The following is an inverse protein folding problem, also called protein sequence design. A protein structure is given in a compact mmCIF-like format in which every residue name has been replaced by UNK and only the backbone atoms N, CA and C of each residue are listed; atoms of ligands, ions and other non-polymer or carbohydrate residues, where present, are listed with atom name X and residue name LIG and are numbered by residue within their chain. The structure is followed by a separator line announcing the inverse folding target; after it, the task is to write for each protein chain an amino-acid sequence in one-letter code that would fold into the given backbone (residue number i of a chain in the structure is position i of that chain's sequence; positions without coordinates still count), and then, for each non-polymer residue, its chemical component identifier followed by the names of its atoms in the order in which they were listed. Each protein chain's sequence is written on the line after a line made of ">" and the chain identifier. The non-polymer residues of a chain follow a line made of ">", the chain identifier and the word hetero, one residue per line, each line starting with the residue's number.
data_IF_989322728206
#
_entry.id   IF_989322728206
#
_cell.length_a   1.000
_cell.length_b   1.000
_cell.length_c   1.000
_cell.angle_alpha   90.00
_cell.angle_beta   90.00
_cell.angle_gamma   90.00
#
_symmetry.space_group_name_H-M   'P 1'
#
loop_
_entity.id
_entity.type
_entity.pdbx_description
1 polymer ?
#
# COMPACT_ATOMS: atom_id res chain seq x y z
N UNK A 1 1.44 -1.79 3.31
CA UNK A 1 2.87 -2.13 2.55
C UNK A 1 3.55 -0.26 3.33
N UNK A 2 5.17 -0.75 3.65
CA UNK A 2 6.24 0.03 3.76
C UNK A 2 5.47 0.53 5.34
N UNK A 3 5.30 -0.68 6.35
CA UNK A 3 4.87 -0.76 7.52
C UNK A 3 5.22 0.37 8.28
N UNK A 4 6.87 0.30 8.76
CA UNK A 4 7.68 0.60 9.77
C UNK A 4 7.11 0.27 10.89
N UNK A 5 7.27 1.69 11.45
CA UNK A 5 6.60 1.45 13.11
C UNK A 5 4.82 1.86 12.85
N UNK A 6 4.43 1.96 11.79
CA UNK A 6 3.15 2.70 11.94
C UNK A 6 2.34 2.40 12.88
N UNK A 7 1.52 3.92 13.45
CA UNK A 7 0.27 3.59 14.12
C UNK A 7 -1.03 2.82 13.56
N UNK A 8 -1.21 2.36 12.29
CA UNK A 8 -2.48 2.23 11.44
C UNK A 8 -2.49 0.58 12.00
N UNK A 9 -1.53 0.17 11.89
CA UNK A 9 -0.93 -1.63 12.50
C UNK A 9 -1.44 -1.52 13.74
N UNK A 10 -1.02 -1.09 14.55
CA UNK A 10 -1.10 -1.21 15.99
C UNK A 10 -2.67 -1.11 15.87
N UNK A 11 -3.70 0.06 15.63
CA UNK A 11 -4.88 0.04 15.46
C UNK A 11 -5.65 -1.16 15.22
N UNK A 12 -5.02 -1.74 13.75
CA UNK A 12 -5.62 -2.69 13.06
C UNK A 12 -5.79 -4.30 14.07
N UNK A 13 -4.65 -3.91 14.58
CA UNK A 13 -4.33 -5.28 15.65
C UNK A 13 -5.21 -5.39 17.08
N UNK A 14 -5.71 -3.86 17.55
CA UNK A 14 -6.78 -3.77 18.25
C UNK A 14 -8.37 -3.70 17.98
N UNK A 15 -8.43 -3.35 16.60
CA UNK A 15 -9.84 -3.23 15.85
C UNK A 15 -10.73 -4.74 15.79
N UNK A 16 -10.18 -6.10 16.29
CA UNK A 16 -9.92 -6.95 16.13
C UNK A 16 -10.26 -7.44 14.51
N UNK A 17 -9.48 -7.54 13.50
CA UNK A 17 -8.92 -7.78 12.41
C UNK A 17 -8.54 -8.92 12.63
N UNK A 18 -9.36 -10.02 11.70
CA UNK A 18 -8.62 -11.52 12.26
C UNK A 18 -6.92 -11.58 11.28
N UNK A 19 -6.85 -11.20 10.39
CA UNK A 19 -5.06 -11.28 10.05
C UNK A 19 -4.69 -9.67 9.48
N UNK A 20 -3.64 -9.44 10.52
CA UNK A 20 -3.08 -8.26 9.53
C UNK A 20 -1.26 -8.78 9.13
N UNK A 21 -1.50 -8.30 7.91
CA UNK A 21 0.31 -8.40 7.12
C UNK A 21 1.26 -6.98 7.54
N UNK A 22 2.11 -6.75 8.50
CA UNK A 22 2.94 -5.64 8.41
C UNK A 22 4.34 -5.94 7.18
N UNK A 23 4.12 -5.41 6.23
CA UNK A 23 5.35 -5.75 5.46
C UNK A 23 6.43 -4.48 5.62
N UNK A 24 7.73 -4.53 5.46
CA UNK A 24 8.84 -3.63 5.42
C UNK A 24 9.70 -4.01 4.89
N UNK A 25 10.34 -3.15 3.96
CA UNK A 25 11.85 -3.93 4.01
C UNK A 25 13.14 -3.26 4.81
N UNK A 26 12.85 -2.83 6.11
CA UNK A 26 13.48 -2.05 6.92
C UNK A 26 13.16 -3.62 8.55
N UNK A 27 13.80 -4.58 8.60
CA UNK A 27 13.99 -5.16 9.82
C UNK A 27 13.78 -4.55 11.35
N UNK A 28 14.81 -2.89 11.26
CA UNK A 28 14.79 -2.52 12.25
C UNK A 28 13.28 -1.32 12.69
N UNK A 29 12.21 -1.30 11.50
CA UNK A 29 10.97 -0.69 11.60
C UNK A 29 9.83 -1.63 12.17
N UNK A 30 10.32 -2.42 11.58
CA UNK A 30 9.72 -4.05 12.01
C UNK A 30 9.67 -4.63 13.64
N UNK A 31 10.94 -4.34 13.98
CA UNK A 31 10.99 -4.59 15.18
C UNK A 31 10.67 -3.17 16.17
N UNK A 32 10.79 -2.68 15.52
CA UNK A 32 9.83 -1.56 16.51
C UNK A 32 8.56 -1.15 16.80
N UNK A 33 7.68 -1.91 15.75
CA UNK A 33 6.50 -2.22 15.63
C UNK A 33 6.19 -3.02 16.82
N UNK A 34 7.23 -4.24 16.43
CA UNK A 34 6.68 -5.12 17.41
C UNK A 34 6.88 -4.96 19.03
N UNK A 35 7.81 -4.19 19.37
CA UNK A 35 7.83 -3.22 20.51
C UNK A 35 6.77 -2.50 21.07
N UNK A 36 5.95 -1.73 20.02
CA UNK A 36 4.83 -0.57 19.82
C UNK A 36 3.47 -1.68 20.32
N UNK A 37 3.44 -2.88 19.63
CA UNK A 37 2.50 -3.54 19.85
C UNK A 37 2.41 -4.21 20.81
N UNK A 38 3.20 -4.32 21.70
CA UNK A 38 3.09 -5.12 23.01
C UNK A 38 2.78 -6.66 23.18
N UNK A 39 1.79 -6.93 23.91
CA UNK A 39 0.99 -8.10 24.08
C UNK A 39 0.20 -8.13 22.67
N UNK A 40 -0.07 -7.41 22.17
CA UNK A 40 -0.36 -7.39 20.33
C UNK A 40 0.08 -8.01 19.41
N UNK A 41 1.61 -8.18 20.06
CA UNK A 41 2.47 -8.47 18.64
C UNK A 41 2.37 -10.15 17.96
N UNK A 42 1.52 -10.50 19.04
CA UNK A 42 1.34 -11.88 17.63
C UNK A 42 -0.13 -12.02 17.06
N UNK A 43 -0.68 -11.00 16.74
CA UNK A 43 -2.06 -10.90 16.27
C UNK A 43 -1.55 -10.12 14.98
N UNK A 44 -0.36 -9.99 14.67
CA UNK A 44 0.62 -9.40 13.40
C UNK A 44 1.81 -9.95 12.79
N UNK A 45 1.32 -10.31 11.60
CA UNK A 45 2.92 -11.67 11.15
C UNK A 45 3.81 -10.16 10.20
N UNK A 46 4.66 -9.87 10.44
CA UNK A 46 5.51 -9.18 10.08
C UNK A 46 6.27 -9.91 9.34
N UNK A 47 6.57 -8.93 7.79
CA UNK A 47 7.19 -9.85 6.77
C UNK A 47 8.33 -8.49 6.17
N UNK A 48 9.22 -9.16 6.53
CA UNK A 48 11.16 -8.48 6.00
C UNK A 48 10.70 -8.31 3.98
N UNK A 49 10.35 -7.90 3.10
CA UNK A 49 10.44 -8.10 2.19
C UNK A 49 10.33 -6.65 1.04
N UNK A 50 10.96 -6.87 -0.01
CA UNK A 50 10.37 -5.95 -1.08
C UNK A 50 9.29 -6.38 -1.57
N UNK A 51 8.36 -4.75 -1.64
CA UNK A 51 6.91 -5.73 -1.61
C UNK A 51 6.88 -5.69 -3.30
N UNK A 52 7.66 -5.86 -4.10
CA UNK A 52 7.76 -6.28 -5.41
C UNK A 52 7.62 -7.93 -5.29
N UNK A 53 8.38 -8.57 -4.28
CA UNK A 53 8.65 -9.76 -3.80
C UNK A 53 8.13 -10.33 -3.32
N UNK A 54 7.11 -10.12 -2.18
CA UNK A 54 6.94 -10.33 -0.95
C UNK A 54 5.38 -11.73 -1.48
N UNK A 55 4.87 -12.23 -0.65
CA UNK A 55 4.49 -13.59 -0.78
C UNK A 55 3.35 -13.42 0.55
N UNK A 56 1.97 -14.15 0.11
CA UNK A 56 1.14 -14.13 1.53
C UNK A 56 0.64 -15.64 1.19
N UNK A 57 0.28 -16.35 2.80
CA UNK A 57 -0.22 -17.68 2.71
C UNK A 57 -1.44 -18.01 1.87
N UNK A 58 -2.33 -16.53 1.71
CA UNK A 58 -3.86 -16.78 1.21
C UNK A 58 -4.25 -15.33 0.42
N UNK A 59 -5.30 -14.89 0.05
CA UNK A 59 -6.02 -13.68 -0.58
C UNK A 59 -6.02 -13.12 0.25
N UNK A 60 -5.87 -11.73 0.13
CA UNK A 60 -5.77 -10.78 1.62
C UNK A 60 -7.16 -9.94 0.70
N UNK A 61 -8.00 -9.09 1.50
CA UNK A 61 -9.11 -8.48 1.27
C UNK A 61 -9.20 -6.75 1.04
N UNK A 62 -7.68 -6.26 1.17
CA UNK A 62 -7.46 -5.35 1.23
C UNK A 62 -6.08 -5.13 1.30
N UNK A 63 -5.38 -4.69 0.78
CA UNK A 63 -4.30 -4.34 0.45
C UNK A 63 -4.75 -2.73 0.58
N UNK A 64 -3.27 -2.05 1.67
CA UNK A 64 -3.03 -0.59 2.40
C UNK A 64 -1.44 -0.48 1.92
N UNK A 65 -1.04 0.71 0.96
CA UNK A 65 0.04 1.32 0.51
C UNK A 65 -0.28 3.00 0.85
N UNK A 66 0.45 3.46 1.71
CA UNK A 66 0.63 4.66 2.12
C UNK A 66 2.25 4.98 1.79
N UNK A 67 3.00 5.57 0.58
CA UNK A 67 4.11 6.58 0.86
C UNK A 67 4.86 5.31 0.39
N UNK A 68 5.01 3.82 0.11
CA UNK A 68 5.64 3.16 -0.50
C UNK A 68 5.84 2.99 -1.98
N UNK A 69 5.00 2.87 -3.07
CA UNK A 69 4.80 2.96 -4.26
C UNK A 69 5.19 3.97 -4.87
N UNK A 70 5.62 5.24 -4.21
CA UNK A 70 5.96 6.28 -4.97
C UNK A 70 7.52 6.27 -4.83
N UNK A 71 8.06 5.33 -4.51
CA UNK A 71 9.57 4.84 -4.39
C UNK A 71 9.82 4.25 -6.00
N UNK A 72 8.85 3.42 -6.38
CA UNK A 72 8.44 2.69 -7.79
C UNK A 72 8.75 3.53 -8.78
N UNK A 73 10.07 3.99 -9.31
CA UNK A 73 10.44 5.21 -9.91
C UNK A 73 10.38 4.81 -11.59
N UNK A 74 10.47 3.71 -12.20
CA UNK A 74 10.65 2.71 -13.57
C UNK A 74 9.28 2.50 -13.71
N UNK A 75 9.09 2.22 -15.13
CA UNK A 75 7.51 1.31 -15.48
C UNK A 75 7.61 -0.09 -15.36
N UNK A 76 8.43 -0.78 -14.94
CA UNK A 76 8.77 -2.20 -14.77
C UNK A 76 8.87 -2.84 -13.42
N UNK A 77 9.44 -1.55 -12.50
CA UNK A 77 9.37 -1.61 -11.03
C UNK A 77 7.10 -1.61 -10.59
N UNK A 78 6.98 -0.40 -11.12
CA UNK A 78 5.85 -0.69 -10.92
C UNK A 78 5.02 -1.91 -11.76
N UNK A 79 5.28 -2.03 -12.97
CA UNK A 79 4.33 -2.83 -13.07
C UNK A 79 4.51 -4.49 -12.47
N UNK A 80 6.01 -4.51 -11.54
CA UNK A 80 6.13 -6.23 -10.85
C UNK A 80 5.20 -5.73 -9.50
N UNK A 81 5.34 -4.34 -8.95
CA UNK A 81 4.17 -4.25 -7.52
C UNK A 81 2.71 -4.28 -8.29
N UNK A 82 2.14 -3.85 -9.03
CA UNK A 82 1.08 -4.00 -9.79
C UNK A 82 0.73 -5.74 -9.75
N UNK A 83 1.65 -6.23 -10.46
CA UNK A 83 1.34 -7.67 -10.55
C UNK A 83 1.35 -8.36 -9.26
N UNK A 84 2.38 -7.84 -8.18
CA UNK A 84 2.22 -8.86 -7.00
C UNK A 84 1.05 -8.23 -6.41
N UNK A 85 0.25 -7.33 -6.49
CA UNK A 85 -1.35 -6.58 -5.90
C UNK A 85 -2.27 -7.39 -6.65
N UNK A 86 -2.28 -7.96 -7.84
CA UNK A 86 -2.81 -8.18 -8.60
C UNK A 86 -3.20 -10.12 -7.94
N UNK A 87 -1.99 -10.80 -7.99
CA UNK A 87 -1.81 -12.07 -7.33
C UNK A 87 -2.08 -11.69 -6.06
N UNK A 88 -2.00 -10.89 -4.64
CA UNK A 88 -1.80 -11.13 -3.92
C UNK A 88 -3.91 -10.96 -3.50
N UNK A 89 -4.08 -9.90 -3.69
CA UNK A 89 -5.67 -9.05 -3.51
C UNK A 89 -6.97 -10.39 -4.24
N UNK A 90 -7.42 -10.81 -3.38
CA UNK A 90 -8.50 -11.65 -3.90
C UNK A 90 -9.78 -10.50 -4.51
N UNK A 91 -10.04 -11.40 -5.77
CA UNK A 91 -11.13 -11.21 -6.64
C UNK A 91 -12.09 -10.27 -5.99
N UNK A 92 -12.85 -8.93 -6.09
CA UNK A 92 -13.47 -8.10 -5.79
C UNK A 92 -12.80 -7.27 -4.07
N UNK A 93 -11.57 -7.69 -3.68
CA UNK A 93 -11.01 -6.94 -2.92
C UNK A 93 -10.63 -5.80 -3.24
N UNK A 94 -9.96 -4.76 -2.49
CA UNK A 94 -9.49 -3.30 -2.82
C UNK A 94 -8.22 -3.28 -2.24
N UNK A 95 -7.92 -1.89 -3.00
CA UNK A 95 -6.34 -1.56 -2.85
C UNK A 95 -6.37 0.20 -2.37
N UNK A 96 -6.20 0.11 -1.22
CA UNK A 96 -6.31 1.76 -0.90
C UNK A 96 -4.71 2.17 -0.83
N UNK A 97 -4.75 3.06 -2.09
CA UNK A 97 -3.50 3.77 -2.21
C UNK A 97 -3.14 5.29 -2.10
N UNK A 98 -1.73 5.49 -1.29
CA UNK A 98 -1.96 7.04 -1.24
C UNK A 98 -0.26 7.31 -1.50
N UNK A 99 0.22 8.14 -3.02
CA UNK A 99 1.29 8.34 -3.21
C UNK A 99 1.03 9.86 -3.32
N UNK A 100 2.35 10.26 -3.36
CA UNK A 100 2.56 11.82 -3.90
C UNK A 100 1.56 12.66 -4.90
N UNK A 101 1.18 13.66 -5.18
CA UNK A 101 0.47 13.95 -6.16
C UNK A 101 1.41 14.27 -7.21
N UNK A 102 1.22 15.00 -8.34
CA UNK A 102 1.87 15.81 -8.89
C UNK A 102 2.54 17.79 -8.42
N UNK A 103 1.92 17.67 -7.54
CA UNK A 103 2.06 19.38 -6.71
C UNK A 103 3.12 18.59 -5.69
N UNK A 104 2.99 17.37 -5.42
CA UNK A 104 3.83 16.87 -4.00
C UNK A 104 4.96 16.82 -4.12
N UNK A 105 6.11 16.85 -3.30
CA UNK A 105 7.73 16.59 -3.15
C UNK A 105 7.85 15.63 -4.24
N UNK A 106 9.54 16.20 -4.33
CA UNK A 106 9.97 15.58 -5.87
C UNK A 106 10.83 14.20 -4.63
N UNK A 107 10.86 14.29 -3.78
CA UNK A 107 12.08 13.11 -2.72
C UNK A 107 11.63 13.00 -1.47
N UNK A 108 11.02 12.05 -0.58
CA UNK A 108 10.41 11.67 0.64
C UNK A 108 11.79 10.87 1.19
N UNK A 109 11.97 10.86 2.61
CA UNK A 109 13.32 10.52 3.35
C UNK A 109 15.02 11.04 2.65
N UNK A 110 14.92 11.51 1.65
CA UNK A 110 15.85 12.00 1.15
C UNK A 110 16.09 10.82 0.00
N UNK A 111 14.99 10.41 -0.04
CA UNK A 111 15.33 9.87 -1.92
C UNK A 111 14.51 10.19 -2.82
N UNK A 112 14.75 10.35 -4.30
CA UNK A 112 13.73 10.52 -5.28
C UNK A 112 12.64 9.92 -5.60
N UNK A 113 11.39 10.58 -5.65
CA UNK A 113 10.21 9.82 -5.92
C UNK A 113 9.23 9.79 -6.79
N UNK A 114 8.72 8.91 -7.71
CA UNK A 114 7.29 9.38 -8.37
C UNK A 114 5.92 10.05 -8.10
N UNK A 115 5.60 10.86 -8.82
CA UNK A 115 4.75 11.48 -8.63
C UNK A 115 3.37 11.40 -9.41
N UNK A 116 2.01 11.14 -8.82
CA UNK A 116 0.84 10.53 -9.97
C UNK A 116 -0.22 11.25 -9.29
N UNK A 117 -0.98 11.44 -10.81
CA UNK A 117 -2.34 12.38 -10.76
C UNK A 117 -2.76 10.62 -10.79
N UNK A 118 -4.09 10.79 -10.43
CA UNK A 118 -5.29 10.02 -10.49
C UNK A 118 -5.20 8.84 -11.77
N UNK A 119 -5.53 9.76 -12.73
CA UNK A 119 -5.74 8.93 -14.09
C UNK A 119 -4.13 8.24 -14.63
N UNK A 120 -2.83 8.90 -14.23
CA UNK A 120 -1.73 8.14 -13.99
C UNK A 120 -1.81 6.85 -13.37
N UNK A 121 -2.58 6.96 -12.14
CA UNK A 121 -2.51 5.61 -11.41
C UNK A 121 -3.51 5.01 -11.95
N UNK A 122 -4.68 5.09 -12.80
CA UNK A 122 -5.54 4.08 -13.36
C UNK A 122 -4.66 3.76 -14.67
N UNK A 123 -4.38 4.26 -15.13
CA UNK A 123 -3.34 3.80 -16.60
C UNK A 123 -2.37 2.42 -15.71
N UNK A 124 -1.66 2.82 -14.79
CA UNK A 124 -1.02 1.76 -14.13
C UNK A 124 -1.55 0.79 -13.88
N UNK A 125 -2.69 1.02 -12.98
CA UNK A 125 -3.41 -0.74 -12.13
C UNK A 125 -4.22 -1.02 -13.43
N UNK A 126 -4.24 -0.41 -14.29
CA UNK A 126 -5.27 -1.17 -15.74
C UNK A 126 -6.64 -1.95 -15.78
N UNK A 127 -7.00 -2.59 -16.36
CA UNK A 127 -8.35 -3.15 -16.42
C UNK A 127 -8.66 -3.54 -15.31
N UNK A 128 -7.89 -4.23 -14.82
CA UNK A 128 -7.74 -5.48 -13.34
C UNK A 128 -8.42 -4.70 -12.31
N UNK A 129 -8.14 -3.55 -11.96
CA UNK A 129 -8.42 -2.72 -10.87
C UNK A 129 -9.41 -1.39 -11.56
N UNK A 130 -10.77 -1.41 -11.10
CA UNK A 130 -11.92 -0.30 -11.34
C UNK A 130 -11.52 0.67 -10.27
N UNK A 131 -11.59 1.77 -10.32
CA UNK A 131 -11.53 3.13 -9.58
C UNK A 131 -12.58 3.04 -8.75
N UNK A 132 -12.83 3.34 -7.21
CA UNK A 132 -14.24 3.61 -6.94
C UNK A 132 -14.00 4.88 -6.16
N UNK A 133 -13.03 5.50 -5.84
CA UNK A 133 -12.86 6.28 -4.98
C UNK A 133 -11.59 6.89 -5.22
N UNK A 134 -11.73 8.50 -5.46
CA UNK A 134 -10.22 9.27 -5.03
C UNK A 134 -10.48 10.41 -4.77
N UNK A 135 -9.00 11.29 -3.86
CA UNK A 135 -9.09 12.59 -3.73
C UNK A 135 -7.68 13.20 -3.31
N UNK A 136 -8.01 13.96 -3.28
CA UNK A 136 -6.25 14.53 -3.03
C UNK A 136 -6.38 15.40 -1.41
N UNK A 137 -5.19 15.37 -0.92
CA UNK A 137 -5.07 15.79 0.38
C UNK A 137 -3.60 16.64 0.58
N UNK A 138 -3.31 17.19 1.56
CA UNK A 138 -2.07 18.21 1.65
C UNK A 138 -1.76 17.61 3.00
N UNK A 139 -0.96 16.66 3.84
CA UNK A 139 -0.61 16.69 5.04
C UNK A 139 0.80 18.16 5.23
N UNK A 140 0.60 18.51 6.33
CA UNK A 140 1.60 19.38 7.07
C UNK A 140 2.62 18.56 7.78
N UNK A 141 3.96 18.25 8.04
CA UNK A 141 4.90 17.90 8.44
C UNK A 141 5.06 18.34 10.06
N UNK A 142 5.40 17.75 10.90
CA UNK A 142 5.79 18.26 12.32
C UNK A 142 7.00 19.69 12.26
N UNK A 143 7.66 19.37 10.67
CA UNK A 143 8.33 20.88 10.46
C UNK A 143 8.01 21.80 9.40
N UNK A 144 6.67 21.71 9.30
CA UNK A 144 5.84 22.70 8.14
C UNK A 144 6.15 22.25 7.02
N UNK A 145 6.69 21.65 6.63
CA UNK A 145 6.65 21.42 5.15
C UNK A 145 4.94 20.74 4.71
N UNK A 146 4.34 21.17 3.55
CA UNK A 146 3.45 20.60 2.86
C UNK A 146 3.57 19.23 1.95
N UNK A 147 3.15 17.99 1.76
CA UNK A 147 3.16 17.02 0.98
C UNK A 147 1.85 16.69 0.75
N UNK A 148 1.63 16.94 -0.36
CA UNK A 148 0.43 16.60 -1.52
C UNK A 148 0.30 15.30 -1.80
N UNK A 149 -0.71 14.57 -1.08
CA UNK A 149 -0.67 13.19 -1.69
C UNK A 149 -2.40 13.24 -2.17
N UNK A 150 -2.38 12.18 -3.67
CA UNK A 150 -3.01 11.23 -4.28
C UNK A 150 -3.76 10.39 -3.90
N UNK A 151 -4.88 10.12 -3.23
CA UNK A 151 -5.56 8.97 -2.75
C UNK A 151 -5.95 8.58 -3.61
N UNK A 152 -6.34 6.74 -3.71
CA UNK A 152 -7.36 6.14 -4.57
C UNK A 152 -7.65 4.85 -4.12
N UNK A 153 -8.83 4.45 -4.41
CA UNK A 153 -9.26 3.19 -3.74
C UNK A 153 -9.66 3.05 -4.91
N UNK A 154 -9.20 1.30 -5.35
CA UNK A 154 -9.42 0.50 -6.33
C UNK A 154 -10.28 -0.73 -5.58
N UNK A 155 -11.05 -1.26 -6.49
CA UNK A 155 -11.31 -2.56 -6.43
C UNK A 155 -11.13 -3.58 -7.42
N UNK A 156 -10.46 -4.61 -6.89
CA UNK A 156 -10.14 -5.82 -7.95
C UNK A 156 -11.58 -6.48 -9.03
N UNK A 157 -11.09 -6.59 -10.16
CA UNK A 157 -12.62 -6.97 -10.70
C UNK A 157 -12.62 -8.65 -10.63
N UNK A 158 -13.51 -9.15 -10.65
CA UNK A 158 -14.05 -10.43 -10.71
C UNK A 158 -12.86 -11.17 -11.64
N UNK A 159 -12.30 -12.22 -11.60
CA UNK A 159 -12.05 -12.51 -12.94
C UNK A 159 -13.50 -13.71 -13.61
N UNK A 160 -13.35 -13.29 -14.54
CA UNK A 160 -14.08 -13.87 -15.83
C UNK A 160 -14.33 -15.46 -15.84
N UNK A 161 -13.48 -16.03 -15.19
CA UNK A 161 -13.78 -17.73 -15.18
C UNK A 161 -15.00 -18.68 -14.02
N UNK A 162 -16.04 -17.30 -14.06
CA UNK A 162 -17.48 -17.82 -13.54
C UNK A 162 -18.24 -17.78 -14.58
N UNK A 163 -18.20 -16.74 -15.74
CA UNK A 163 -19.02 -17.10 -17.01
C UNK A 163 -19.14 -17.94 -18.36
N UNK A 164 -19.47 -19.05 -17.28
CA UNK A 164 -19.70 -19.92 -18.43
C UNK A 164 -20.79 -21.13 -17.96
N UNK A 165 -22.10 -20.87 -19.14
CA UNK A 165 -23.37 -20.99 -18.85
C UNK A 165 -23.05 -22.88 -18.98
#
# INVERSE_FOLDING_TARGET
>A
MGAGASALVIELARSGYSSVDAVDVSSAGLEQLARLLGSDADKVRRVCADVREVRFDGPIDVWHDRATFHFLRSADDQAAYVQRVSEAVAPGGHVVLATFSESGPEQCSGLPVARHSVGALCEIFGELFELIDSFESCHTTPWGAGQSFTHVLFRRGQTTADALP
#
